data_IF_215246982387
#
_entry.id   IF_215246982387
#
_cell.length_a   1.000
_cell.length_b   1.000
_cell.length_c   1.000
_cell.angle_alpha   90.00
_cell.angle_beta   90.00
_cell.angle_gamma   90.00
#
_symmetry.space_group_name_H-M   'P 1'
#
loop_
_entity.id
_entity.type
_entity.pdbx_description
1 polymer ?
#
# COMPACT_ATOMS: atom_id res chain seq x y z
N UNK A 1 23.70 15.81 21.25
CA UNK A 1 22.48 15.60 20.26
C UNK A 1 23.14 14.46 19.74
N UNK A 2 21.87 13.64 19.64
CA UNK A 2 22.28 11.95 18.63
C UNK A 2 21.99 12.36 17.32
N UNK A 3 23.15 12.20 16.30
CA UNK A 3 23.07 12.39 15.08
C UNK A 3 21.97 11.77 14.78
N UNK A 4 20.93 11.93 14.06
CA UNK A 4 19.63 10.82 13.47
C UNK A 4 20.78 10.10 12.07
N UNK A 5 21.03 9.20 12.20
CA UNK A 5 21.10 8.24 11.42
C UNK A 5 20.37 7.89 10.24
N UNK A 6 20.33 8.80 8.89
CA UNK A 6 20.03 8.41 8.14
C UNK A 6 19.52 7.69 7.49
N UNK A 7 18.98 6.49 7.85
CA UNK A 7 18.30 5.13 6.75
C UNK A 7 18.42 5.62 5.34
N UNK A 8 18.90 4.81 4.67
CA UNK A 8 19.18 4.45 3.62
C UNK A 8 17.91 3.38 3.03
N UNK A 9 17.00 4.27 2.53
CA UNK A 9 15.71 3.01 2.20
C UNK A 9 15.83 3.28 0.66
N UNK A 10 15.50 2.35 -0.34
CA UNK A 10 15.14 2.03 -1.37
C UNK A 10 13.69 1.57 -2.10
N UNK A 11 12.99 2.41 -2.56
CA UNK A 11 11.62 1.80 -3.13
C UNK A 11 11.70 0.97 -4.51
N UNK A 12 11.76 -0.26 -4.48
CA UNK A 12 11.62 -0.92 -5.88
C UNK A 12 10.17 -1.75 -6.09
N UNK A 13 10.03 -1.41 -7.54
CA UNK A 13 8.66 -2.46 -8.01
C UNK A 13 9.21 -3.93 -8.11
N UNK A 14 8.16 -4.31 -7.39
CA UNK A 14 8.73 -5.77 -7.07
C UNK A 14 8.52 -6.67 -8.25
N UNK A 15 9.52 -7.50 -8.51
CA UNK A 15 9.56 -8.79 -9.46
C UNK A 15 9.37 -9.80 -8.55
N UNK A 16 7.56 -10.51 -8.83
CA UNK A 16 7.47 -11.41 -8.21
C UNK A 16 7.99 -13.02 -8.95
N UNK A 17 9.01 -12.80 -9.70
CA UNK A 17 9.60 -14.09 -10.50
C UNK A 17 10.95 -14.34 -9.24
N UNK A 18 11.18 -13.34 -8.55
CA UNK A 18 12.25 -13.19 -7.71
C UNK A 18 12.12 -13.81 -6.45
N UNK A 19 12.64 -14.68 -5.75
CA UNK A 19 12.08 -15.29 -4.61
C UNK A 19 12.54 -14.30 -3.64
N UNK A 20 13.72 -13.41 -3.46
CA UNK A 20 13.66 -12.60 -2.55
C UNK A 20 12.71 -11.67 -2.56
N UNK A 21 11.86 -11.03 -3.30
CA UNK A 21 10.81 -10.03 -3.46
C UNK A 21 9.31 -11.07 -3.06
N UNK A 22 9.23 -12.06 -3.17
CA UNK A 22 8.17 -12.94 -2.91
C UNK A 22 8.27 -13.34 -1.10
N UNK A 23 9.72 -13.29 -0.56
CA UNK A 23 10.21 -13.94 0.90
C UNK A 23 9.51 -11.94 1.55
N UNK A 24 10.26 -11.50 0.70
CA UNK A 24 9.86 -9.89 1.84
C UNK A 24 8.38 -9.41 1.55
N UNK A 25 7.81 -9.93 0.10
CA UNK A 25 6.61 -9.58 1.00
C UNK A 25 5.49 -10.46 1.18
N UNK A 26 5.99 -11.85 1.50
CA UNK A 26 5.31 -12.63 2.71
C UNK A 26 5.35 -12.18 3.91
N UNK A 27 6.63 -11.96 3.86
CA UNK A 27 6.97 -11.43 5.56
C UNK A 27 6.34 -10.03 5.77
N UNK A 28 6.34 -9.20 5.03
CA UNK A 28 5.77 -7.86 5.13
C UNK A 28 4.40 -7.60 5.49
N UNK A 29 3.44 -8.59 4.61
CA UNK A 29 2.09 -9.28 4.76
C UNK A 29 1.59 -9.67 6.19
N UNK A 30 2.64 -10.84 6.65
CA UNK A 30 2.56 -11.31 7.78
C UNK A 30 2.62 -10.09 8.93
N UNK A 31 3.83 -9.22 9.07
CA UNK A 31 3.98 -8.28 9.88
C UNK A 31 2.77 -6.69 9.77
N UNK A 32 2.34 -6.73 8.61
CA UNK A 32 0.82 -6.15 8.42
C UNK A 32 -0.25 -6.67 9.22
N UNK A 33 -0.84 -7.89 9.20
CA UNK A 33 -1.61 -8.67 9.48
C UNK A 33 -1.42 -8.78 10.96
N UNK A 34 -0.14 -8.65 11.84
CA UNK A 34 0.00 -8.46 13.06
C UNK A 34 -0.22 -7.23 13.58
N UNK A 35 -0.53 -5.95 12.87
CA UNK A 35 -0.36 -4.87 13.45
C UNK A 35 -1.77 -4.78 14.04
N UNK A 36 -1.89 -4.62 15.67
CA UNK A 36 -3.15 -3.84 16.09
C UNK A 36 -4.44 -3.12 15.03
N UNK A 37 -3.86 -2.52 14.32
CA UNK A 37 -5.13 -1.85 13.30
C UNK A 37 -5.57 -2.72 12.54
N UNK A 38 -5.34 -3.77 12.33
CA UNK A 38 -5.37 -4.90 11.02
C UNK A 38 -5.69 -6.18 11.59
N UNK A 39 -6.34 -6.24 12.69
CA UNK A 39 -7.00 -6.91 13.45
C UNK A 39 -5.54 -8.47 14.40
N UNK A 40 -4.68 -7.88 14.35
CA UNK A 40 -3.51 -8.75 15.43
C UNK A 40 -2.85 -10.34 15.22
N UNK A 41 -3.75 -10.65 14.41
CA UNK A 41 -3.06 -12.10 13.96
C UNK A 41 -2.38 -12.27 12.94
N UNK A 42 -1.33 -13.29 13.16
CA UNK A 42 -0.57 -13.59 11.81
C UNK A 42 -1.24 -14.09 10.61
N UNK A 43 -0.31 -13.59 9.38
CA UNK A 43 -1.09 -14.22 8.12
C UNK A 43 -1.07 -16.11 8.22
N UNK A 44 -2.15 -16.67 8.12
CA UNK A 44 -2.20 -18.17 7.71
C UNK A 44 -1.14 -18.92 6.95
N UNK A 45 -0.55 -19.90 7.42
CA UNK A 45 -0.10 -20.70 5.93
C UNK A 45 -1.14 -20.69 5.00
N UNK A 46 -2.24 -20.76 4.75
CA UNK A 46 -2.70 -20.71 3.54
C UNK A 46 -2.23 -19.42 3.17
N UNK A 47 -2.49 -18.50 3.14
CA UNK A 47 -2.10 -16.62 2.88
C UNK A 47 -1.01 -17.05 2.36
N UNK A 48 0.07 -17.61 3.46
CA UNK A 48 1.33 -17.21 2.86
C UNK A 48 1.90 -18.52 2.02
N UNK A 49 1.10 -19.27 1.90
CA UNK A 49 1.13 -20.31 0.10
C UNK A 49 0.39 -19.23 -1.12
N UNK A 50 -0.54 -18.96 -1.04
CA UNK A 50 -1.15 -18.57 -2.37
C UNK A 50 -1.14 -16.99 -2.65
N UNK A 51 -0.58 -15.97 -1.79
CA UNK A 51 -0.86 -15.07 -1.86
C UNK A 51 0.13 -14.30 -3.41
N UNK A 52 1.54 -15.26 -3.36
CA UNK A 52 2.53 -14.60 -4.27
C UNK A 52 1.77 -15.37 -5.69
N UNK A 53 1.63 -16.83 -5.58
CA UNK A 53 0.52 -16.99 -6.71
C UNK A 53 -0.52 -16.49 -7.26
N UNK A 54 -1.28 -15.95 -6.57
CA UNK A 54 -2.76 -15.22 -6.66
C UNK A 54 -2.15 -13.86 -7.18
N UNK A 55 -1.25 -13.39 -6.81
CA UNK A 55 -0.78 -11.69 -7.33
C UNK A 55 0.08 -11.95 -8.77
N UNK A 56 0.41 -12.95 -8.73
CA UNK A 56 1.74 -12.82 -10.30
C UNK A 56 0.11 -13.43 -11.21
N UNK A 57 -0.83 -14.41 -10.87
CA UNK A 57 -1.73 -14.46 -11.92
C UNK A 57 -3.03 -13.30 -12.16
N UNK A 58 -2.27 -12.18 -11.27
CA UNK A 58 -3.31 -11.38 -11.80
C UNK A 58 -3.05 -9.91 -12.23
N UNK A 59 -3.29 -9.59 -13.84
CA UNK A 59 -2.35 -8.96 -14.64
C UNK A 59 -2.34 -7.10 -14.13
N UNK A 60 -3.43 -6.91 -13.28
CA UNK A 60 -3.61 -5.89 -13.26
C UNK A 60 -2.57 -5.37 -11.39
N UNK A 61 -2.11 -6.27 -11.48
CA UNK A 61 -1.58 -6.25 -9.86
C UNK A 61 -0.13 -5.20 -10.16
N UNK A 62 0.35 -4.32 -9.10
CA UNK A 62 1.33 -3.82 -9.50
C UNK A 62 1.99 -3.67 -7.62
N UNK A 63 3.49 -4.34 -7.25
CA UNK A 63 3.83 -4.38 -6.13
C UNK A 63 5.14 -3.81 -6.14
N UNK A 64 5.17 -2.93 -4.64
CA UNK A 64 6.50 -2.11 -4.42
C UNK A 64 7.38 -2.45 -2.72
N UNK A 65 8.07 -2.37 -3.22
CA UNK A 65 8.72 -3.20 -1.54
C UNK A 65 9.72 -1.75 -0.96
N UNK A 66 9.72 -1.56 0.29
CA UNK A 66 10.61 -0.44 0.74
C UNK A 66 11.88 -1.76 1.86
N UNK A 67 13.14 -1.05 1.11
CA UNK A 67 13.96 -2.15 1.83
C UNK A 67 15.42 -0.80 2.66
N UNK A 68 15.68 -1.09 4.20
CA UNK A 68 16.43 -0.48 4.39
C UNK A 68 17.52 -1.91 4.08
N UNK A 69 18.56 -0.93 3.20
CA UNK A 69 19.89 -2.28 2.92
C UNK A 69 18.95 -3.50 2.44
N UNK A 70 19.30 -4.08 2.99
CA UNK A 70 18.68 -5.19 2.10
C UNK A 70 17.51 -6.07 3.25
N UNK A 71 17.33 -5.30 4.13
CA UNK A 71 15.98 -5.89 4.94
C UNK A 71 14.79 -5.35 4.45
N UNK A 72 13.20 -6.10 4.31
CA UNK A 72 12.48 -5.12 3.87
C UNK A 72 11.65 -4.66 4.88
N UNK A 73 11.28 -3.48 5.14
CA UNK A 73 10.90 -2.64 6.32
C UNK A 73 9.25 -2.29 5.79
N UNK A 74 9.30 -2.43 4.73
CA UNK A 74 7.63 -1.87 4.35
C UNK A 74 7.39 -2.75 2.74
N UNK A 75 5.85 -2.98 2.35
CA UNK A 75 5.49 -2.65 1.39
C UNK A 75 4.33 -1.64 0.87
N UNK A 76 4.00 -1.94 -0.20
CA UNK A 76 2.16 -1.89 -1.06
C UNK A 76 1.37 -2.58 -2.45
N UNK A 77 0.50 -2.66 -2.30
CA UNK A 77 0.01 -3.80 -3.18
C UNK A 77 -1.16 -2.47 -3.92
N UNK A 78 -1.05 -2.55 -5.15
CA UNK A 78 -1.82 -1.48 -5.95
C UNK A 78 -2.49 -2.58 -7.16
N UNK A 79 -3.92 -1.88 -7.52
CA UNK A 79 -4.67 -2.87 -8.46
C UNK A 79 -4.83 -2.06 -9.16
N UNK A 80 -4.47 -1.73 -10.47
CA UNK A 80 -4.70 -1.15 -11.79
C UNK A 80 -6.74 -1.30 -11.72
N UNK A 81 -7.18 -0.57 -12.02
CA UNK A 81 -8.39 0.00 -12.42
C UNK A 81 -9.18 0.73 -13.18
N UNK A 82 -10.91 0.98 -13.41
CA UNK A 82 -10.62 1.79 -14.40
C UNK A 82 -12.15 3.05 -13.92
N UNK A 83 -12.07 4.23 -14.03
CA UNK A 83 -12.98 5.10 -13.69
C UNK A 83 -13.76 5.32 -14.79
N UNK A 84 -15.32 4.43 -14.55
CA UNK A 84 -15.86 5.22 -15.69
C UNK A 84 -16.73 5.88 -15.81
N UNK A 85 -16.29 7.07 -15.21
CA UNK A 85 -17.25 8.25 -14.93
C UNK A 85 -16.07 9.46 -15.75
N UNK A 86 -14.57 9.20 -15.48
CA UNK A 86 -13.65 9.77 -16.65
C UNK A 86 -13.33 9.07 -17.87
N UNK A 87 -13.58 7.57 -17.89
CA UNK A 87 -13.56 7.03 -19.10
C UNK A 87 -11.23 6.35 -19.09
N UNK A 88 -10.87 6.36 -17.71
CA UNK A 88 -9.38 6.32 -17.62
C UNK A 88 -9.14 5.06 -16.36
N UNK A 89 -7.81 4.82 -16.71
CA UNK A 89 -7.41 4.21 -15.67
C UNK A 89 -7.67 4.68 -14.30
N UNK A 90 -7.38 4.28 -12.84
CA UNK A 90 -6.65 4.40 -11.75
C UNK A 90 -6.38 3.32 -11.02
N UNK A 91 -5.54 4.06 -10.23
CA UNK A 91 -4.69 2.66 -9.12
C UNK A 91 -5.36 2.88 -7.85
N UNK A 92 -5.74 2.08 -7.10
CA UNK A 92 -5.84 1.43 -6.16
C UNK A 92 -5.28 1.03 -5.05
N UNK A 93 -4.56 1.47 -4.25
CA UNK A 93 -3.40 1.43 -3.37
C UNK A 93 -4.57 0.39 -2.32
N UNK A 94 -4.56 -1.42 -2.50
CA UNK A 94 -5.30 -1.96 -1.54
C UNK A 94 -4.46 -2.35 0.04
N UNK A 95 -3.53 -2.29 -0.38
CA UNK A 95 -2.69 -2.24 1.11
C UNK A 95 -1.29 -1.66 0.88
N UNK A 96 -0.90 -0.76 2.18
CA UNK A 96 0.51 -0.23 2.21
C UNK A 96 0.67 -0.03 4.11
N UNK A 97 2.17 -0.82 3.90
CA UNK A 97 2.59 -1.12 5.19
C UNK A 97 4.06 -0.67 5.61
N UNK A 98 4.35 -0.10 6.68
CA UNK A 98 5.59 0.19 6.97
C UNK A 98 6.31 -0.37 8.55
N UNK A 99 6.94 -1.10 8.62
CA UNK A 99 7.45 -1.85 10.08
C UNK A 99 7.23 -1.39 11.25
N UNK A 100 6.79 -1.18 12.16
CA UNK A 100 6.81 -0.26 13.40
C UNK A 100 7.92 -0.20 13.70
N UNK A 101 8.78 -0.81 13.75
CA UNK A 101 10.38 -0.55 14.07
C UNK A 101 10.68 0.99 12.87
N UNK A 102 10.47 1.21 12.32
CA UNK A 102 11.13 2.33 11.16
C UNK A 102 10.38 3.42 11.17
N UNK A 103 8.86 3.13 11.34
CA UNK A 103 8.35 4.33 11.57
C UNK A 103 8.09 6.09 11.99
N UNK A 104 7.47 7.12 10.99
CA UNK A 104 8.42 8.00 11.60
C UNK A 104 9.62 8.66 10.57
N UNK A 105 9.89 7.98 9.77
CA UNK A 105 11.27 7.84 8.82
C UNK A 105 10.89 8.37 7.74
N UNK A 106 9.47 8.82 7.19
CA UNK A 106 9.58 8.91 6.13
C UNK A 106 8.70 8.08 4.67
N UNK A 107 9.35 6.69 5.17
CA UNK A 107 8.78 5.89 4.73
C UNK A 107 7.45 5.40 3.77
N UNK A 108 6.67 5.69 4.31
CA UNK A 108 5.03 5.78 3.87
C UNK A 108 5.01 6.61 2.79
N UNK A 109 5.62 7.78 3.08
CA UNK A 109 5.57 8.78 1.99
C UNK A 109 6.24 8.59 0.70
N UNK A 110 7.60 8.35 0.89
CA UNK A 110 8.30 7.09 -0.60
C UNK A 110 8.16 6.17 -0.92
N UNK A 111 6.73 5.46 -0.44
CA UNK A 111 6.14 4.53 -0.68
C UNK A 111 5.28 5.40 -1.85
N UNK A 112 4.58 5.83 -1.23
CA UNK A 112 3.37 6.97 -2.09
C UNK A 112 3.78 8.04 -3.29
N UNK A 113 4.90 8.64 -3.13
CA UNK A 113 5.81 8.98 -4.32
C UNK A 113 6.06 8.04 -5.39
N UNK A 114 6.73 6.93 -4.98
CA UNK A 114 6.46 5.51 -5.92
C UNK A 114 5.48 4.71 -6.76
N UNK A 115 4.38 5.00 -6.10
CA UNK A 115 3.05 4.65 -6.46
C UNK A 115 2.17 5.91 -7.23
N UNK A 116 2.77 7.16 -6.81
CA UNK A 116 2.56 8.21 -7.87
C UNK A 116 3.27 8.55 -9.05
N UNK A 117 4.46 8.29 -9.52
CA UNK A 117 4.99 8.06 -10.53
C UNK A 117 4.62 6.42 -11.32
N UNK A 118 4.36 5.45 -10.55
CA UNK A 118 4.17 4.67 -11.79
C UNK A 118 2.00 5.01 -12.15
N UNK A 119 1.29 5.34 -11.20
CA UNK A 119 0.16 5.80 -11.34
C UNK A 119 0.20 6.91 -12.89
N UNK A 120 0.93 7.62 -12.81
CA UNK A 120 1.62 8.92 -14.04
C UNK A 120 1.98 7.75 -15.61
N UNK A 121 2.82 7.27 -15.17
CA UNK A 121 3.21 5.91 -15.83
C UNK A 121 2.25 5.41 -16.73
N UNK A 122 1.42 4.94 -15.94
CA UNK A 122 -0.06 4.10 -16.26
C UNK A 122 -0.98 5.22 -16.86
N UNK A 123 -0.60 6.29 -16.81
CA UNK A 123 -1.84 7.23 -17.50
C UNK A 123 -3.31 7.56 -16.31
N UNK A 124 -3.32 6.87 -15.35
CA UNK A 124 -4.30 7.11 -13.94
C UNK A 124 -4.59 8.32 -14.21
N UNK A 125 -6.20 8.40 -13.88
CA UNK A 125 -6.77 9.43 -14.01
C UNK A 125 -6.78 10.03 -12.12
N UNK A 126 -6.51 9.02 -11.16
CA UNK A 126 -6.24 9.07 -10.11
C UNK A 126 -5.71 7.99 -9.14
N UNK A 127 -5.30 7.93 -8.08
CA UNK A 127 -4.99 7.06 -7.07
C UNK A 127 -6.10 7.39 -5.76
N UNK A 128 -6.60 5.77 -5.52
CA UNK A 128 -7.75 5.65 -4.64
C UNK A 128 -6.78 4.69 -3.34
N UNK A 129 -7.48 4.76 -1.82
CA UNK A 129 -7.30 4.19 -1.23
C UNK A 129 -8.77 3.77 0.21
N UNK A 130 -8.91 3.33 0.91
CA UNK A 130 -8.87 2.77 1.90
C UNK A 130 -8.75 3.19 3.37
N UNK A 131 -8.65 4.04 4.11
CA UNK A 131 -8.62 4.31 5.45
C UNK A 131 -9.55 3.93 6.70
N UNK A 132 -9.20 3.41 7.47
CA UNK A 132 -9.52 3.18 8.95
C UNK A 132 -10.03 4.90 9.74
N UNK A 133 -11.19 4.97 9.80
CA UNK A 133 -11.66 6.81 10.07
C UNK A 133 -10.61 6.66 11.43
N UNK A 134 -10.21 5.85 12.50
CA UNK A 134 -9.32 6.08 13.70
C UNK A 134 -8.18 5.79 13.58
N UNK A 135 -7.15 5.94 12.06
CA UNK A 135 -5.82 5.53 12.15
C UNK A 135 -5.43 7.14 11.48
N UNK A 136 -5.50 7.60 12.91
CA UNK A 136 -5.05 9.19 12.41
C UNK A 136 -3.73 9.57 11.84
N UNK A 137 -2.82 8.52 12.06
CA UNK A 137 -1.15 8.70 11.25
C UNK A 137 -1.38 8.26 10.15
N UNK A 138 -2.25 7.52 9.50
CA UNK A 138 -1.80 6.95 8.13
C UNK A 138 -2.80 8.45 7.16
N UNK A 139 -3.88 8.72 7.71
CA UNK A 139 -5.15 10.05 7.49
C UNK A 139 -4.54 11.15 7.22
N UNK A 140 -3.09 11.47 8.39
CA UNK A 140 -2.09 12.45 8.78
C UNK A 140 -1.42 12.48 7.05
N UNK A 141 -0.97 11.43 7.31
CA UNK A 141 0.19 11.37 6.23
C UNK A 141 -0.72 11.78 4.63
N UNK A 142 -1.71 10.77 4.57
CA UNK A 142 -2.21 11.00 3.11
C UNK A 142 -2.54 12.10 2.52
N UNK A 143 -3.04 13.04 3.81
CA UNK A 143 -3.81 14.07 3.41
C UNK A 143 -1.97 15.18 2.88
N UNK A 144 -1.45 15.03 4.03
CA UNK A 144 0.19 15.73 3.29
C UNK A 144 0.89 15.48 2.00
N UNK A 145 0.29 14.06 1.37
CA UNK A 145 0.59 13.76 0.37
C UNK A 145 -0.56 14.06 -1.17
N UNK A 146 -1.74 14.78 -0.05
CA UNK A 146 -2.73 15.29 -1.49
C UNK A 146 -3.97 14.68 -1.45
N UNK A 147 -3.67 13.44 -0.74
CA UNK A 147 -5.31 12.81 -0.79
C UNK A 147 -6.66 12.96 0.20
N UNK A 148 -7.62 13.42 -0.55
CA UNK A 148 -8.71 14.27 0.25
C UNK A 148 -10.01 12.51 0.19
N UNK A 149 -10.80 13.08 1.31
CA UNK A 149 -12.18 11.88 1.42
C UNK A 149 -12.86 12.57 0.04
N UNK A 150 -13.28 11.07 -0.51
CA UNK A 150 -14.22 10.99 -0.97
C UNK A 150 -16.18 11.26 -1.13
N UNK A 151 -16.45 12.32 -1.59
CA UNK A 151 -17.57 12.75 -1.15
C UNK A 151 -18.12 13.20 -2.33
N UNK A 152 -19.56 12.80 -2.76
CA UNK A 152 -20.52 13.13 -3.74
C UNK A 152 -21.67 13.86 -3.78
N UNK A 153 -22.14 14.96 -4.44
CA UNK A 153 -23.25 15.86 -4.57
C UNK A 153 -22.55 16.90 -4.41
N UNK A 154 -23.45 18.05 -4.22
CA UNK A 154 -23.51 19.45 -3.57
C UNK A 154 -23.47 19.57 -1.99
N UNK A 155 -24.36 18.27 -1.22
CA UNK A 155 -23.89 18.04 -0.02
C UNK A 155 -23.11 17.72 0.46
N UNK A 156 -21.77 17.03 -0.17
CA UNK A 156 -20.71 16.31 0.43
C UNK A 156 -20.98 15.35 0.98
N UNK A 157 -21.56 14.03 0.35
CA UNK A 157 -22.38 12.73 1.31
C UNK A 157 -20.67 12.30 0.92
N UNK A 158 -20.43 11.67 2.43
CA UNK A 158 -19.09 10.65 2.10
C UNK A 158 -19.89 9.55 1.50
N UNK A 159 -18.99 8.84 0.64
CA UNK A 159 -19.28 7.29 0.41
C UNK A 159 -18.85 6.21 1.58
N UNK A 160 -19.50 5.19 1.97
CA UNK A 160 -19.26 3.76 2.53
C UNK A 160 -18.78 2.97 1.89
N UNK A 161 -17.85 2.08 2.46
CA UNK A 161 -17.37 1.11 1.88
C UNK A 161 -17.91 -0.50 2.27
N UNK A 162 -18.42 -0.82 1.77
CA UNK A 162 -19.20 -2.03 2.08
C UNK A 162 -18.98 -3.45 1.55
N UNK A 163 -19.22 -4.71 2.34
CA UNK A 163 -18.66 -5.82 1.64
C UNK A 163 -19.70 -6.64 2.17
N UNK A 164 -19.56 -8.03 1.22
CA UNK A 164 -20.51 -9.51 1.58
C UNK A 164 -19.18 -10.57 1.49
N UNK A 165 -19.29 -11.44 2.50
CA UNK A 165 -18.96 -12.77 2.28
C UNK A 165 -19.52 -13.62 1.39
N UNK A 166 -18.42 -14.41 0.81
CA UNK A 166 -18.40 -15.40 -0.25
C UNK A 166 -18.49 -16.62 0.71
#
# INVERSE_FOLDING_TARGET
MTAERVINVTIVDADLSRTEHQNALVTMLDAYMRDPMEGGLPASDQVKRDLVPGLRAHPACHVFLAYHDVVPVGFAICFLGFSTFLARPLLNIHDIFVDLSVRGRGIGAMLLDRIEARARDLNCCRITLEVREDNRVARGLYRKVGFDRVVVGADRIALEFWHKPL
#
